data_IF_456252906558
#
_entry.id   IF_456252906558
#
_cell.length_a   1.000
_cell.length_b   1.000
_cell.length_c   1.000
_cell.angle_alpha   90.00
_cell.angle_beta   90.00
_cell.angle_gamma   90.00
#
_symmetry.space_group_name_H-M   'P 1'
#
loop_
_entity.id
_entity.type
_entity.pdbx_description
1 polymer ?
#
# COMPACT_ATOMS: atom_id res chain seq x y z
N UNK A 1 -10.74 -2.66 6.99
CA UNK A 1 -9.41 -1.44 7.62
C UNK A 1 -10.49 -0.23 6.86
N UNK A 2 -10.26 -0.16 5.65
CA UNK A 2 -10.83 1.26 4.87
C UNK A 2 -12.32 1.63 5.69
N UNK A 3 -12.96 0.69 5.76
CA UNK A 3 -14.69 1.01 6.40
C UNK A 3 -14.04 1.70 7.80
N UNK A 4 -13.38 1.15 8.87
CA UNK A 4 -13.12 1.91 9.74
C UNK A 4 -12.53 3.03 9.97
N UNK A 5 -11.65 3.52 9.08
CA UNK A 5 -10.96 4.59 8.79
C UNK A 5 -11.94 5.57 8.10
N UNK A 6 -13.02 5.28 7.52
CA UNK A 6 -14.02 6.29 6.75
C UNK A 6 -15.15 6.73 8.34
N UNK A 7 -15.25 5.62 9.47
CA UNK A 7 -16.14 6.16 10.04
C UNK A 7 -15.72 7.09 11.10
N UNK A 8 -13.84 7.09 11.36
CA UNK A 8 -13.97 7.97 12.01
C UNK A 8 -13.27 8.88 11.29
N UNK A 9 -13.09 9.11 10.14
CA UNK A 9 -13.75 10.50 9.50
C UNK A 9 -14.76 10.71 9.28
N UNK A 10 -15.86 10.13 9.58
CA UNK A 10 -17.70 10.70 9.93
C UNK A 10 -18.69 10.58 8.28
N UNK A 11 -17.38 9.55 7.92
CA UNK A 11 -18.53 9.37 6.14
C UNK A 11 -17.54 8.19 5.37
N UNK A 12 -17.47 8.63 4.01
CA UNK A 12 -16.82 7.79 3.09
C UNK A 12 -15.90 8.34 2.60
N UNK A 13 -14.83 7.41 2.29
CA UNK A 13 -13.63 7.60 1.94
C UNK A 13 -13.53 8.18 0.25
N UNK A 14 -14.92 7.40 -0.77
CA UNK A 14 -15.23 7.55 -2.00
C UNK A 14 -13.67 6.53 -2.61
N UNK A 15 -13.86 7.01 -3.74
CA UNK A 15 -12.38 6.80 -4.91
C UNK A 15 -10.73 6.82 -4.39
N UNK A 16 -10.60 5.50 -3.33
CA UNK A 16 -9.01 5.85 -2.48
C UNK A 16 -7.92 5.71 -3.13
N UNK A 17 -7.79 5.86 -4.48
CA UNK A 17 -6.36 5.54 -4.97
C UNK A 17 -5.37 7.45 -4.66
N UNK A 18 -5.95 7.80 -5.36
CA UNK A 18 -5.46 9.11 -4.83
C UNK A 18 -5.10 9.63 -3.72
N UNK A 19 -5.82 9.27 -2.74
CA UNK A 19 -5.75 9.49 -1.26
C UNK A 19 -4.66 8.57 -0.72
N UNK A 20 -4.34 7.00 -0.69
CA UNK A 20 -3.00 6.13 -0.49
C UNK A 20 -2.17 6.91 -1.23
N UNK A 21 -1.78 7.46 -1.98
CA UNK A 21 -1.19 7.87 -2.77
C UNK A 21 -0.22 8.93 -1.65
N UNK A 22 -1.06 9.95 -1.36
CA UNK A 22 -0.89 10.98 -0.02
C UNK A 22 -1.02 10.76 0.99
N UNK A 23 -1.40 9.98 1.33
CA UNK A 23 -1.12 9.12 2.68
C UNK A 23 0.14 8.82 2.67
N UNK A 24 0.45 8.26 1.54
CA UNK A 24 2.10 7.56 1.41
C UNK A 24 3.22 8.96 1.30
N UNK A 25 3.13 10.20 0.74
CA UNK A 25 3.78 11.20 0.52
C UNK A 25 3.99 11.78 2.04
N UNK A 26 2.71 12.03 2.50
CA UNK A 26 2.52 12.23 3.58
C UNK A 26 3.62 11.83 5.30
N UNK A 27 3.60 10.59 5.39
CA UNK A 27 3.76 9.70 6.68
C UNK A 27 4.07 8.24 5.40
N UNK A 28 5.22 7.75 4.87
CA UNK A 28 5.59 6.48 4.48
C UNK A 28 4.80 5.09 5.47
N UNK A 29 5.64 5.76 6.87
CA UNK A 29 5.07 4.68 8.00
C UNK A 29 3.67 3.98 8.10
N UNK A 30 2.60 4.77 7.33
CA UNK A 30 1.37 4.39 7.01
C UNK A 30 1.10 2.96 6.42
N UNK A 31 2.18 2.66 6.15
CA UNK A 31 2.37 1.22 5.28
C UNK A 31 3.96 0.51 5.96
N UNK A 32 3.45 -0.53 6.14
CA UNK A 32 4.86 -1.81 6.34
C UNK A 32 5.33 -2.29 4.71
N UNK A 33 6.15 -1.30 4.61
CA UNK A 33 6.36 -2.12 2.82
C UNK A 33 7.29 -2.82 3.04
N UNK A 34 7.34 -3.71 1.72
CA UNK A 34 7.44 -5.06 1.54
C UNK A 34 9.05 -5.13 0.80
N UNK A 35 10.55 -5.39 1.36
CA UNK A 35 11.46 -5.15 0.69
C UNK A 35 12.03 -6.29 -0.09
N UNK A 36 11.52 -7.64 0.31
CA UNK A 36 12.23 -9.07 -0.11
C UNK A 36 10.95 -9.77 -0.48
N UNK A 37 11.40 -10.68 -1.42
CA UNK A 37 10.68 -11.28 -2.26
C UNK A 37 10.36 -10.75 -3.77
N UNK A 38 9.05 -11.07 -4.58
CA UNK A 38 8.96 -10.80 -6.07
C UNK A 38 8.08 -11.57 -6.61
N UNK A 39 7.07 -11.47 -7.38
CA UNK A 39 6.23 -11.87 -8.22
C UNK A 39 6.54 -13.05 -9.58
N UNK A 40 7.49 -13.21 -9.49
CA UNK A 40 8.06 -14.09 -10.67
C UNK A 40 7.26 -15.05 -11.08
N UNK A 41 6.99 -15.78 -11.87
CA UNK A 41 6.13 -17.13 -11.66
C UNK A 41 4.84 -17.21 -11.58
N UNK A 42 3.87 -16.38 -11.70
CA UNK A 42 2.61 -16.12 -11.52
C UNK A 42 1.56 -16.62 -12.92
N UNK A 43 2.71 -17.76 -13.61
CA UNK A 43 1.76 -18.52 -14.60
C UNK A 43 2.12 -19.50 -14.62
N UNK A 44 1.69 -20.76 -15.33
CA UNK A 44 1.94 -22.46 -15.36
C UNK A 44 3.33 -22.83 -16.24
N UNK A 45 4.08 -21.49 -16.73
CA UNK A 45 4.78 -21.96 -18.22
C UNK A 45 6.07 -20.95 -18.03
N UNK A 46 6.00 -20.02 -17.01
CA UNK A 46 6.95 -19.21 -16.72
C UNK A 46 8.90 -19.54 -16.42
N UNK A 47 9.35 -19.85 -16.82
CA UNK A 47 10.89 -19.26 -16.18
C UNK A 47 11.42 -19.19 -14.47
N UNK A 48 10.30 -18.57 -14.25
CA UNK A 48 11.01 -18.18 -12.78
C UNK A 48 11.75 -17.04 -12.79
N UNK A 49 12.15 -16.47 -13.92
CA UNK A 49 13.14 -15.54 -14.02
C UNK A 49 12.59 -14.18 -14.42
N UNK A 50 11.46 -14.18 -14.91
CA UNK A 50 10.60 -13.12 -15.33
C UNK A 50 9.53 -12.34 -14.28
N UNK A 51 9.66 -10.92 -14.03
CA UNK A 51 8.76 -10.74 -13.23
C UNK A 51 8.99 -9.66 -12.39
N UNK A 52 8.86 -8.86 -11.31
CA UNK A 52 9.00 -7.63 -10.34
C UNK A 52 9.54 -8.19 -8.80
N UNK A 53 10.85 -7.52 -8.76
CA UNK A 53 11.60 -7.55 -7.31
C UNK A 53 10.82 -6.57 -6.53
N UNK A 54 10.47 -6.93 -5.22
CA UNK A 54 10.40 -6.43 -4.27
C UNK A 54 11.11 -5.16 -3.91
N UNK A 55 11.02 -4.19 -3.30
CA UNK A 55 12.30 -3.05 -2.72
C UNK A 55 11.77 -2.04 -2.31
N UNK A 56 12.48 -1.16 -1.89
CA UNK A 56 12.02 -0.21 -1.01
C UNK A 56 11.10 1.35 -1.80
N UNK A 57 10.21 1.07 -1.21
CA UNK A 57 9.02 1.46 -0.99
C UNK A 57 7.68 1.38 -2.47
N UNK A 58 7.58 1.99 -3.26
CA UNK A 58 6.37 1.80 -4.15
C UNK A 58 7.33 0.63 -5.14
N UNK A 59 6.49 -0.51 -5.05
CA UNK A 59 6.89 -1.30 -6.06
C UNK A 59 6.22 -2.21 -6.87
N UNK A 60 6.41 -2.86 -8.19
CA UNK A 60 5.36 -3.21 -8.61
C UNK A 60 5.23 -4.92 -8.47
N UNK A 61 5.47 -5.46 -6.96
CA UNK A 61 5.54 -6.73 -6.68
C UNK A 61 4.47 -6.23 -5.65
N UNK A 62 4.18 -5.15 -4.78
CA UNK A 62 3.27 -5.22 -3.09
C UNK A 62 2.88 -3.36 -3.36
N UNK A 63 3.09 -2.94 -4.36
CA UNK A 63 2.80 -1.44 -3.84
C UNK A 63 3.48 -0.80 -3.20
N UNK A 64 2.49 -0.21 -2.45
CA UNK A 64 2.85 0.31 -1.21
C UNK A 64 3.38 -0.68 0.03
N UNK A 65 3.50 -1.34 0.07
CA UNK A 65 2.98 -2.62 1.01
C UNK A 65 1.53 -3.03 1.52
N UNK A 66 1.65 -3.13 2.96
CA UNK A 66 0.21 -3.57 3.59
C UNK A 66 0.27 -1.80 4.29
N UNK A 67 -1.57 -2.03 4.25
CA UNK A 67 -1.61 -0.85 5.32
C UNK A 67 -1.57 -0.84 6.79
N UNK A 68 -1.14 -0.03 7.47
CA UNK A 68 -0.75 -0.32 8.63
C UNK A 68 -2.37 1.12 9.58
N UNK A 69 -3.21 0.34 9.83
CA UNK A 69 -4.15 0.96 10.26
C UNK A 69 -4.11 2.36 11.02
N UNK A 70 -3.34 2.01 12.44
CA UNK A 70 -3.49 3.27 13.52
C UNK A 70 -2.56 4.52 12.80
N UNK A 71 -1.35 4.19 12.17
CA UNK A 71 -0.46 4.88 11.05
C UNK A 71 -1.33 5.61 10.30
N UNK A 72 -1.92 4.95 9.19
CA UNK A 72 -2.78 6.01 8.56
C UNK A 72 -3.93 6.87 8.82
N UNK A 73 -4.35 6.55 10.06
CA UNK A 73 -5.10 7.80 10.98
C UNK A 73 -4.67 8.54 11.26
N UNK A 74 -3.13 8.58 11.55
CA UNK A 74 -2.63 9.61 12.49
C UNK A 74 -2.10 10.62 10.72
N UNK A 75 -1.81 9.75 9.61
CA UNK A 75 -1.58 10.35 8.21
C UNK A 75 -2.26 10.72 7.97
N UNK A 76 -3.70 10.47 7.98
CA UNK A 76 -4.85 11.31 7.43
C UNK A 76 -5.29 12.85 8.14
N UNK A 77 -4.83 12.86 9.33
CA UNK A 77 -5.08 13.69 9.88
C UNK A 77 -4.21 15.11 9.48
N UNK A 78 -3.17 14.59 8.70
CA UNK A 78 -2.32 16.08 8.50
C UNK A 78 -2.47 16.42 6.97
N UNK A 79 -3.64 15.51 6.28
CA UNK A 79 -4.60 15.85 4.80
C UNK A 79 -5.34 16.53 5.06
#
# INVERSE_FOLDING_TARGET
MFGLLAAKKGGKLGHVALLLYKIYEADNSAFNDVTEGNNFCTESSCDCTTGFKATKGWDAATGLGSPNHFKMERATRSL
#
